data_IF_278897366213
#
_entry.id   IF_278897366213
#
_cell.length_a   1.000
_cell.length_b   1.000
_cell.length_c   1.000
_cell.angle_alpha   90.00
_cell.angle_beta   90.00
_cell.angle_gamma   90.00
#
_symmetry.space_group_name_H-M   'P 1'
#
loop_
_entity.id
_entity.type
_entity.pdbx_description
1 polymer ?
#
# COMPACT_ATOMS: atom_id res chain seq x y z
N UNK A 1 -70.25 47.35 15.17
CA UNK A 1 -71.07 46.57 14.11
C UNK A 1 -70.55 45.83 13.18
N UNK A 2 -70.01 44.89 13.11
CA UNK A 2 -69.26 44.30 12.53
C UNK A 2 -70.13 44.00 11.95
N UNK A 3 -69.70 43.55 9.75
CA UNK A 3 -69.39 42.79 9.00
C UNK A 3 -70.10 43.49 7.53
N UNK A 4 -69.02 43.36 6.69
CA UNK A 4 -69.14 42.40 5.49
C UNK A 4 -68.15 42.41 4.57
N UNK A 5 -67.79 41.44 4.22
CA UNK A 5 -67.12 40.56 2.72
C UNK A 5 -65.64 40.99 2.49
N UNK A 6 -65.08 39.98 2.33
CA UNK A 6 -64.21 39.62 2.02
C UNK A 6 -64.30 39.66 0.09
N UNK A 7 -63.28 40.66 -0.21
CA UNK A 7 -63.26 40.10 -1.75
C UNK A 7 -61.51 40.96 -2.42
N UNK A 8 -61.03 39.72 -2.41
CA UNK A 8 -60.08 39.80 -3.41
C UNK A 8 -58.67 40.87 -3.96
N UNK A 9 -57.62 40.62 -3.16
CA UNK A 9 -56.07 41.18 -3.44
C UNK A 9 -55.13 40.62 -3.55
N UNK A 10 -55.46 39.12 -3.68
CA UNK A 10 -54.06 38.65 -4.07
C UNK A 10 -53.97 38.20 -4.83
N UNK A 11 -53.73 38.83 -5.86
CA UNK A 11 -53.32 38.24 -7.34
C UNK A 11 -52.33 39.76 -8.43
N UNK A 12 -50.88 39.47 -7.89
CA UNK A 12 -49.98 40.01 -8.72
C UNK A 12 -48.88 39.90 -8.36
N UNK A 13 -48.53 38.21 -8.30
CA UNK A 13 -47.78 37.72 -8.35
C UNK A 13 -47.44 37.38 -10.08
N UNK A 14 -46.78 38.22 -10.77
CA UNK A 14 -46.29 38.09 -12.15
C UNK A 14 -45.76 39.02 -12.66
N UNK A 15 -44.33 38.33 -12.19
CA UNK A 15 -43.03 38.77 -12.68
C UNK A 15 -42.01 37.52 -12.95
N UNK A 16 -42.76 37.13 -13.69
CA UNK A 16 -41.98 36.26 -15.41
C UNK A 16 -40.74 36.13 -14.71
N UNK A 17 -39.94 35.25 -13.70
CA UNK A 17 -38.76 34.18 -13.82
C UNK A 17 -39.02 33.59 -15.62
N UNK A 18 -38.85 34.24 -16.25
CA UNK A 18 -37.90 33.59 -17.18
C UNK A 18 -36.74 32.78 -17.37
N UNK A 19 -37.17 31.60 -16.70
CA UNK A 19 -36.25 30.27 -16.72
C UNK A 19 -36.10 29.92 -18.41
N UNK A 20 -35.02 30.75 -19.20
CA UNK A 20 -34.40 30.36 -20.16
C UNK A 20 -33.43 29.20 -20.28
N UNK A 21 -34.43 28.16 -19.95
CA UNK A 21 -33.64 26.91 -20.55
C UNK A 21 -33.10 27.20 -21.89
N UNK A 22 -32.15 27.54 -22.29
CA UNK A 22 -31.85 27.52 -23.39
C UNK A 22 -31.03 25.81 -23.59
N UNK A 23 -32.25 24.78 -23.56
CA UNK A 23 -31.98 23.77 -24.37
C UNK A 23 -31.51 23.93 -25.57
N UNK A 24 -30.13 24.35 -25.38
CA UNK A 24 -28.78 23.86 -26.54
C UNK A 24 -29.41 22.52 -26.72
N UNK A 25 -29.83 22.35 -28.02
CA UNK A 25 -30.36 21.07 -29.06
C UNK A 25 -28.50 20.66 -29.17
N UNK A 26 -29.06 19.38 -28.91
CA UNK A 26 -28.14 18.39 -29.06
C UNK A 26 -27.90 18.24 -30.06
N UNK A 27 -26.71 19.00 -31.11
CA UNK A 27 -26.11 19.16 -31.87
C UNK A 27 -25.62 17.47 -31.69
N UNK A 28 -25.95 16.98 -32.64
CA UNK A 28 -25.40 15.53 -33.19
C UNK A 28 -24.25 16.18 -33.90
N UNK A 29 -22.97 16.15 -33.02
CA UNK A 29 -21.27 16.23 -33.77
C UNK A 29 -21.70 15.13 -33.81
N UNK A 30 -21.07 15.33 -35.13
CA UNK A 30 -20.57 13.79 -36.42
C UNK A 30 -19.45 14.01 -36.04
N UNK A 31 -18.64 12.81 -34.59
CA UNK A 31 -17.03 12.89 -34.45
C UNK A 31 -16.50 12.74 -35.44
N UNK A 32 -15.93 13.89 -35.19
CA UNK A 32 -14.19 13.74 -36.36
C UNK A 32 -13.82 12.78 -36.21
N UNK A 33 -13.03 11.83 -37.00
CA UNK A 33 -12.28 10.65 -37.07
C UNK A 33 -11.02 11.60 -36.17
N UNK A 34 -10.56 12.34 -36.28
CA UNK A 34 -9.60 13.47 -35.02
C UNK A 34 -9.96 12.92 -33.84
N UNK A 35 -11.60 13.39 -33.40
CA UNK A 35 -11.88 13.21 -32.17
C UNK A 35 -12.04 11.99 -31.84
N UNK A 36 -12.56 10.93 -32.99
CA UNK A 36 -12.17 9.27 -32.38
C UNK A 36 -11.05 8.81 -32.16
N UNK A 37 -9.97 9.18 -33.22
CA UNK A 37 -8.97 9.02 -32.99
C UNK A 37 -8.17 9.17 -31.14
N UNK A 38 -8.57 10.62 -30.47
CA UNK A 38 -8.23 11.12 -29.71
C UNK A 38 -8.72 9.77 -28.05
N UNK A 39 -10.20 10.16 -28.57
CA UNK A 39 -10.88 8.88 -27.68
C UNK A 39 -10.60 7.90 -27.57
N UNK A 40 -10.09 7.58 -28.33
CA UNK A 40 -9.62 5.52 -28.61
C UNK A 40 -7.90 5.97 -27.65
N UNK A 41 -7.10 7.09 -27.85
CA UNK A 41 -5.73 7.76 -26.92
C UNK A 41 -6.34 7.35 -25.50
N UNK A 42 -7.03 8.35 -25.86
CA UNK A 42 -7.29 7.99 -24.28
C UNK A 42 -8.29 7.06 -23.32
N UNK A 43 -9.01 6.39 -23.88
CA UNK A 43 -9.56 4.86 -23.10
C UNK A 43 -7.63 4.48 -23.32
N UNK A 44 -7.50 3.97 -24.21
CA UNK A 44 -6.27 3.23 -24.54
C UNK A 44 -5.26 3.70 -22.84
N UNK A 45 -4.63 4.85 -22.62
CA UNK A 45 -4.00 5.65 -22.07
C UNK A 45 -4.66 5.12 -19.98
N UNK A 46 -6.10 5.57 -20.37
CA UNK A 46 -6.38 5.27 -19.05
C UNK A 46 -6.56 3.42 -18.93
N UNK A 47 -7.02 2.88 -19.73
CA UNK A 47 -6.63 1.11 -19.24
C UNK A 47 -4.98 0.69 -19.03
N UNK A 48 -4.19 1.12 -19.51
CA UNK A 48 -3.11 0.93 -18.90
C UNK A 48 -2.59 1.90 -17.44
N UNK A 49 -2.81 3.20 -17.47
CA UNK A 49 -2.75 3.73 -15.83
C UNK A 49 -3.28 2.75 -15.21
N UNK A 50 -4.91 1.79 -15.55
CA UNK A 50 -5.77 1.27 -14.23
C UNK A 50 -4.79 -0.31 -14.15
N UNK A 51 -4.06 -0.74 -14.82
CA UNK A 51 -3.31 -2.08 -15.59
C UNK A 51 -1.77 -2.01 -14.21
N UNK A 52 -1.32 -0.92 -14.78
CA UNK A 52 0.16 -0.06 -13.93
C UNK A 52 -0.17 0.40 -12.22
N UNK A 53 -1.35 0.78 -12.54
CA UNK A 53 -1.72 0.85 -10.58
C UNK A 53 -1.49 -0.25 -10.15
N UNK A 54 -2.94 -1.10 -11.05
CA UNK A 54 -2.86 -2.65 -9.86
C UNK A 54 -1.71 -3.04 -9.82
N UNK A 55 -0.48 -3.68 -10.76
CA UNK A 55 0.26 -4.08 -10.75
C UNK A 55 1.45 -3.44 -9.66
N UNK A 56 1.76 -2.02 -9.73
CA UNK A 56 2.08 -1.51 -8.56
C UNK A 56 1.72 -1.69 -7.15
N UNK A 57 0.56 -1.78 -7.22
CA UNK A 57 -0.05 -1.66 -5.28
C UNK A 57 0.03 -3.55 -5.16
N UNK A 58 0.34 -4.15 -6.09
CA UNK A 58 1.00 -5.42 -6.04
C UNK A 58 1.95 -5.73 -5.21
N UNK A 59 2.97 -5.69 -6.22
CA UNK A 59 4.56 -5.48 -5.94
C UNK A 59 4.64 -4.52 -4.96
N UNK A 60 3.99 -3.43 -4.47
CA UNK A 60 4.43 -2.72 -2.96
C UNK A 60 3.51 -3.85 -1.78
N UNK A 61 2.63 -4.24 -2.36
CA UNK A 61 2.40 -5.26 -1.14
C UNK A 61 3.36 -6.39 -0.94
N UNK A 62 3.88 -7.33 -1.85
CA UNK A 62 4.95 -8.13 -1.96
C UNK A 62 6.18 -7.71 -1.55
N UNK A 63 6.91 -6.48 -1.73
CA UNK A 63 7.88 -5.64 -1.05
C UNK A 63 7.84 -5.38 0.49
N UNK A 64 6.38 -5.28 1.24
CA UNK A 64 6.12 -5.16 2.53
C UNK A 64 6.22 -6.69 3.11
N UNK A 65 5.66 -7.33 2.57
CA UNK A 65 5.91 -9.43 2.73
C UNK A 65 7.31 -9.61 2.76
N UNK A 66 8.24 -9.12 1.86
CA UNK A 66 9.45 -9.44 2.07
C UNK A 66 10.09 -8.27 2.59
N UNK A 67 10.06 -7.36 3.39
CA UNK A 67 10.49 -6.89 4.64
C UNK A 67 9.95 -7.48 5.89
N UNK A 68 9.18 -7.39 6.17
CA UNK A 68 8.55 -8.03 7.13
C UNK A 68 9.23 -9.65 7.56
N UNK A 69 9.53 -10.35 6.34
CA UNK A 69 10.30 -11.54 6.65
C UNK A 69 11.74 -11.54 6.82
N UNK A 70 12.46 -9.95 6.15
CA UNK A 70 13.89 -9.61 6.21
C UNK A 70 14.05 -9.75 7.86
N UNK A 71 12.96 -8.97 8.38
CA UNK A 71 12.85 -8.53 9.69
C UNK A 71 13.00 -9.83 10.24
N UNK A 72 12.25 -10.70 10.49
CA UNK A 72 11.95 -12.12 11.37
C UNK A 72 13.13 -12.84 10.87
N UNK A 73 13.98 -12.78 9.64
CA UNK A 73 15.25 -13.69 9.91
C UNK A 73 16.30 -12.74 10.55
N UNK A 74 16.48 -11.40 10.77
CA UNK A 74 17.24 -10.76 11.13
C UNK A 74 16.57 -10.87 12.43
N UNK A 75 15.83 -11.23 13.31
CA UNK A 75 15.48 -11.46 14.51
C UNK A 75 16.23 -12.97 15.05
N UNK A 76 16.04 -13.72 13.75
CA UNK A 76 16.37 -15.03 14.47
C UNK A 76 17.79 -15.08 13.79
N UNK A 77 18.04 -14.89 13.31
CA UNK A 77 19.73 -14.53 13.20
C UNK A 77 20.74 -13.62 14.59
N UNK A 78 19.85 -13.17 15.36
CA UNK A 78 20.46 -12.61 16.27
C UNK A 78 20.42 -13.54 17.52
N UNK A 79 19.13 -14.49 17.67
CA UNK A 79 18.86 -15.31 18.48
C UNK A 79 20.04 -16.54 18.40
N UNK A 80 19.86 -16.99 17.22
CA UNK A 80 21.10 -17.90 16.42
C UNK A 80 22.35 -17.53 17.31
N UNK A 81 22.97 -16.26 17.10
CA UNK A 81 24.34 -15.52 17.67
C UNK A 81 24.20 -16.12 18.53
N UNK A 82 23.34 -15.20 19.65
CA UNK A 82 22.98 -15.68 20.97
C UNK A 82 23.00 -17.05 21.15
N UNK A 83 22.40 -17.84 21.09
CA UNK A 83 22.53 -19.22 21.12
C UNK A 83 23.63 -19.79 21.08
N UNK A 84 24.38 -19.63 19.64
CA UNK A 84 25.47 -19.72 19.52
C UNK A 84 27.12 -19.39 20.86
N UNK A 85 26.93 -18.76 21.12
CA UNK A 85 27.29 -17.58 21.80
C UNK A 85 28.03 -18.56 23.20
N UNK A 86 26.42 -18.64 23.61
CA UNK A 86 26.34 -19.82 24.76
C UNK A 86 27.17 -21.00 24.69
N UNK A 87 27.08 -21.61 22.94
CA UNK A 87 27.94 -22.85 23.20
C UNK A 87 29.28 -22.33 23.20
N UNK A 88 29.54 -21.65 22.30
CA UNK A 88 30.86 -21.40 21.89
C UNK A 88 31.87 -20.60 23.54
N UNK A 89 31.01 -20.53 24.33
CA UNK A 89 31.47 -20.15 25.43
C UNK A 89 32.55 -21.53 26.29
N UNK A 90 33.96 -21.80 25.65
CA UNK A 90 34.66 -22.93 25.63
C UNK A 90 35.23 -22.40 27.13
N UNK A 91 35.48 -21.12 27.63
CA UNK A 91 35.41 -20.39 28.56
C UNK A 91 34.78 -21.38 29.97
N UNK A 92 34.15 -21.80 29.78
CA UNK A 92 33.33 -22.47 30.64
C UNK A 92 33.73 -23.79 30.77
N UNK A 93 33.61 -24.80 29.86
CA UNK A 93 34.21 -26.15 29.68
C UNK A 93 35.34 -26.15 29.81
N UNK A 94 36.60 -24.95 29.30
CA UNK A 94 37.71 -25.13 30.14
C UNK A 94 38.05 -25.00 31.34
N UNK A 95 37.25 -23.82 31.90
CA UNK A 95 37.29 -23.41 33.14
C UNK A 95 36.99 -24.79 34.27
N UNK A 96 35.84 -25.41 33.35
CA UNK A 96 35.41 -27.19 34.48
C UNK A 96 36.42 -28.25 34.21
N UNK A 97 36.92 -28.08 32.72
CA UNK A 97 38.57 -29.05 32.62
C UNK A 97 39.61 -28.51 33.32
N UNK A 98 39.80 -26.90 33.58
CA UNK A 98 41.10 -26.87 34.51
C UNK A 98 40.25 -27.15 36.50
N UNK A 99 39.00 -26.92 36.66
CA UNK A 99 39.15 -26.85 37.79
C UNK A 99 38.74 -28.54 38.09
N UNK A 100 39.05 -29.47 37.26
CA UNK A 100 39.14 -31.04 36.98
C UNK A 100 40.23 -31.70 36.66
N UNK A 101 41.27 -30.75 36.83
CA UNK A 101 42.92 -30.96 36.45
C UNK A 101 43.15 -31.12 34.96
N UNK A 102 42.05 -30.88 34.00
CA UNK A 102 42.34 -31.70 32.76
C UNK A 102 42.44 -30.06 31.98
N UNK A 103 44.05 -29.97 31.39
CA UNK A 103 44.44 -29.02 30.61
C UNK A 103 44.33 -28.67 29.07
N UNK A 104 43.61 -27.90 28.84
CA UNK A 104 43.47 -27.76 27.07
C UNK A 104 44.56 -28.31 26.35
N UNK A 105 44.26 -29.28 25.15
CA UNK A 105 45.71 -29.90 24.50
C UNK A 105 46.20 -28.76 23.62
N UNK A 106 47.28 -28.88 23.68
CA UNK A 106 47.99 -27.86 22.84
C UNK A 106 47.70 -28.44 21.19
N UNK A 107 47.88 -27.10 20.36
CA UNK A 107 47.29 -26.98 18.85
C UNK A 107 48.12 -28.40 18.64
N UNK A 108 49.39 -28.54 18.76
CA UNK A 108 50.39 -29.47 18.25
C UNK A 108 49.58 -31.19 18.49
N UNK A 109 49.20 -31.47 19.50
CA UNK A 109 48.44 -32.68 20.39
C UNK A 109 46.86 -32.81 19.48
N UNK A 110 46.07 -31.75 18.17
CA UNK A 110 45.04 -32.22 18.09
C UNK A 110 45.28 -32.85 16.51
N UNK A 111 44.43 -34.01 16.25
CA UNK A 111 45.37 -35.00 15.35
C UNK A 111 43.67 -34.95 14.61
N UNK A 112 43.71 -34.05 13.12
CA UNK A 112 42.50 -34.13 12.51
C UNK A 112 42.47 -35.25 11.80
N UNK A 113 41.65 -36.67 12.33
CA UNK A 113 40.66 -38.06 11.28
C UNK A 113 40.06 -37.47 10.58
N UNK A 114 40.63 -37.51 8.81
CA UNK A 114 40.06 -37.41 7.80
C UNK A 114 39.24 -38.76 7.22
#
# INVERSE_FOLDING_TARGET
MFSRAASLKTARLQSTHRLRTRQRSGARSTISLREMGLIFISVVLFGLSVVTGYEIKSVSKEISTYREELKAFGEEEERLKGELARFTEKTRLEKIGRALGLHPPKKSQIVHIK
#
